data_IF_451213648268
#
_entry.id   IF_451213648268
#
_cell.length_a   1.000
_cell.length_b   1.000
_cell.length_c   1.000
_cell.angle_alpha   90.00
_cell.angle_beta   90.00
_cell.angle_gamma   90.00
#
_symmetry.space_group_name_H-M   'P 1'
#
loop_
_entity.id
_entity.type
_entity.pdbx_description
1 polymer ?
#
# COMPACT_ATOMS: atom_id res chain seq x y z
N UNK A 1 40.96 -53.74 11.49
CA UNK A 1 39.86 -53.57 11.15
C UNK A 1 38.77 -52.62 12.03
N UNK A 2 38.64 -51.23 12.11
CA UNK A 2 38.07 -50.90 12.76
C UNK A 2 37.15 -49.57 12.19
N UNK A 3 35.78 -49.57 11.86
CA UNK A 3 35.33 -47.99 11.25
C UNK A 3 34.31 -47.82 12.24
N UNK A 4 34.75 -46.29 12.59
CA UNK A 4 34.01 -45.77 13.57
C UNK A 4 32.86 -44.79 12.70
N UNK A 5 31.26 -44.69 13.48
CA UNK A 5 30.54 -43.73 12.82
C UNK A 5 30.23 -43.04 13.62
N UNK A 6 30.31 -41.85 12.60
CA UNK A 6 30.02 -40.54 13.19
C UNK A 6 28.44 -40.17 14.10
N UNK A 7 28.71 -39.94 14.88
CA UNK A 7 27.33 -38.87 15.50
C UNK A 7 26.99 -37.71 14.96
N UNK A 8 25.83 -37.39 13.91
CA UNK A 8 25.60 -36.24 13.38
C UNK A 8 24.19 -35.98 14.60
N UNK A 9 24.42 -34.86 15.57
CA UNK A 9 23.62 -34.27 16.56
C UNK A 9 22.37 -33.90 15.37
N UNK A 10 21.20 -34.10 14.91
CA UNK A 10 20.18 -33.98 14.13
C UNK A 10 19.33 -33.02 15.35
N UNK A 11 19.12 -31.41 15.07
CA UNK A 11 18.25 -30.61 16.07
C UNK A 11 16.57 -31.63 16.12
N UNK A 12 16.70 -32.13 17.47
CA UNK A 12 15.10 -32.57 17.42
C UNK A 12 13.84 -31.59 16.94
N UNK A 13 12.64 -32.33 15.90
CA UNK A 13 11.87 -31.12 15.29
C UNK A 13 10.74 -31.28 16.68
N UNK A 14 10.50 -29.59 16.69
CA UNK A 14 9.66 -29.65 17.56
C UNK A 14 8.55 -30.03 17.72
N UNK A 15 7.96 -30.96 18.49
CA UNK A 15 6.81 -31.67 18.59
C UNK A 15 5.59 -30.77 18.47
N UNK A 16 4.75 -30.76 17.31
CA UNK A 16 3.31 -30.08 17.92
C UNK A 16 2.55 -30.78 18.74
N UNK A 17 3.01 -31.57 19.17
CA UNK A 17 1.64 -32.32 20.20
C UNK A 17 1.93 -32.16 21.74
N UNK A 18 3.19 -30.75 21.80
CA UNK A 18 3.33 -30.55 23.17
C UNK A 18 2.36 -29.38 23.20
N UNK A 19 2.30 -28.56 22.18
CA UNK A 19 1.44 -27.38 22.53
C UNK A 19 -0.17 -27.73 23.02
N UNK A 20 -0.86 -29.05 22.17
CA UNK A 20 -2.04 -29.72 22.47
C UNK A 20 -2.35 -30.36 23.85
N UNK A 21 -1.52 -30.10 24.92
CA UNK A 21 -1.91 -30.32 26.37
C UNK A 21 -2.64 -29.38 26.61
N UNK A 22 -2.99 -27.87 26.19
CA UNK A 22 -3.48 -26.43 26.55
C UNK A 22 -5.00 -26.25 26.19
N UNK A 23 -5.59 -25.28 26.69
CA UNK A 23 -6.75 -25.46 26.69
C UNK A 23 -7.66 -25.41 25.72
N UNK A 24 -8.87 -25.87 25.18
CA UNK A 24 -9.69 -26.33 23.73
C UNK A 24 -9.89 -24.28 23.82
N UNK A 25 -10.34 -23.57 24.84
CA UNK A 25 -10.39 -22.23 24.68
C UNK A 25 -9.52 -21.25 23.89
N UNK A 26 -7.72 -21.67 24.06
CA UNK A 26 -7.28 -20.76 23.40
C UNK A 26 -7.21 -20.84 21.86
N UNK A 27 -7.52 -22.47 21.37
CA UNK A 27 -7.55 -22.56 20.32
C UNK A 27 -8.45 -22.47 19.23
N UNK A 28 -9.75 -22.20 20.23
CA UNK A 28 -10.72 -21.65 19.62
C UNK A 28 -10.62 -20.16 19.17
N UNK A 29 -9.72 -19.46 20.33
CA UNK A 29 -9.54 -17.86 19.65
C UNK A 29 -9.28 -17.81 18.19
N UNK A 30 -8.18 -18.34 17.60
CA UNK A 30 -7.72 -18.62 16.41
C UNK A 30 -8.92 -18.93 14.99
N UNK A 31 -9.68 -19.96 15.88
CA UNK A 31 -10.93 -19.98 14.57
C UNK A 31 -12.43 -18.42 14.51
N UNK A 32 -12.43 -18.17 15.81
CA UNK A 32 -13.38 -17.12 16.14
C UNK A 32 -12.24 -15.15 15.27
N UNK A 33 -11.31 -15.87 15.33
CA UNK A 33 -10.43 -14.30 14.51
C UNK A 33 -10.59 -14.58 12.59
N UNK A 34 -11.01 -16.20 12.88
CA UNK A 34 -11.71 -16.01 10.84
C UNK A 34 -12.54 -15.75 10.69
N UNK A 35 -13.59 -15.43 11.83
CA UNK A 35 -15.16 -15.31 11.32
C UNK A 35 -15.11 -13.87 10.71
N UNK A 36 -16.55 -14.24 9.88
CA UNK A 36 -16.74 -12.57 9.31
C UNK A 36 -17.21 -11.98 10.29
N UNK A 37 -17.31 -11.80 11.39
CA UNK A 37 -17.96 -10.95 12.34
C UNK A 37 -16.83 -10.33 13.00
N UNK A 38 -17.01 -9.04 12.81
CA UNK A 38 -16.04 -7.87 13.30
C UNK A 38 -16.30 -7.87 14.92
N UNK A 39 -16.74 -7.88 15.39
CA UNK A 39 -16.97 -8.17 16.77
C UNK A 39 -16.66 -9.12 17.60
N UNK A 40 -17.09 -10.46 16.79
CA UNK A 40 -16.43 -11.85 17.03
C UNK A 40 -14.54 -11.73 17.28
N UNK A 41 -14.23 -11.23 15.66
CA UNK A 41 -12.84 -11.07 15.61
C UNK A 41 -12.30 -10.20 16.92
N UNK A 42 -13.09 -9.15 16.75
CA UNK A 42 -12.07 -8.12 18.01
C UNK A 42 -12.24 -8.68 19.08
N UNK A 43 -13.03 -8.93 19.70
CA UNK A 43 -13.06 -9.83 21.10
C UNK A 43 -12.37 -11.20 21.18
N UNK A 44 -12.30 -12.12 20.47
CA UNK A 44 -11.05 -12.77 20.28
C UNK A 44 -10.04 -12.41 19.95
N UNK A 45 -9.34 -11.20 19.28
CA UNK A 45 -7.64 -10.70 19.38
C UNK A 45 -7.87 -10.15 20.32
N UNK A 46 -8.69 -9.43 21.15
CA UNK A 46 -8.68 -8.99 22.73
C UNK A 46 -8.17 -9.80 23.64
N UNK A 47 -8.73 -10.97 23.61
CA UNK A 47 -8.74 -12.29 24.69
C UNK A 47 -7.41 -13.30 24.05
N UNK A 48 -7.04 -13.43 22.92
CA UNK A 48 -5.37 -13.64 22.66
C UNK A 48 -4.61 -13.33 23.47
N UNK A 49 -4.64 -11.63 23.21
CA UNK A 49 -4.13 -10.66 24.01
C UNK A 49 -3.74 -10.58 25.17
N UNK A 50 -5.01 -11.05 26.05
CA UNK A 50 -4.96 -11.18 27.28
C UNK A 50 -4.19 -12.37 27.64
N UNK A 51 -4.74 -13.65 27.52
CA UNK A 51 -4.40 -14.81 27.84
C UNK A 51 -2.82 -14.97 27.27
N UNK A 52 -2.12 -13.97 26.65
CA UNK A 52 -0.58 -14.17 25.83
C UNK A 52 0.16 -13.25 27.17
N UNK A 53 -0.12 -12.36 27.93
CA UNK A 53 0.11 -11.20 28.68
C UNK A 53 -0.40 -11.95 30.20
N UNK A 54 -1.42 -12.66 30.66
CA UNK A 54 -1.51 -13.17 31.70
C UNK A 54 -0.63 -14.26 32.14
N UNK A 55 0.39 -14.84 31.58
CA UNK A 55 0.85 -15.93 31.79
C UNK A 55 1.11 -17.12 30.49
N UNK A 56 0.96 -16.23 29.24
CA UNK A 56 1.70 -17.43 28.42
C UNK A 56 2.79 -17.48 28.56
N UNK A 57 3.20 -19.14 28.02
CA UNK A 57 4.31 -19.59 27.99
C UNK A 57 5.20 -19.26 26.53
N UNK A 58 6.32 -19.02 26.53
CA UNK A 58 6.84 -18.52 25.29
C UNK A 58 6.62 -19.44 24.13
N UNK A 59 6.44 -21.07 24.48
CA UNK A 59 5.55 -21.33 23.41
C UNK A 59 4.17 -21.28 22.81
N UNK A 60 3.16 -20.67 23.77
CA UNK A 60 2.13 -20.26 23.24
C UNK A 60 2.32 -19.01 22.31
N UNK A 61 3.19 -18.27 22.86
CA UNK A 61 3.39 -16.97 21.75
C UNK A 61 3.79 -17.43 20.54
N UNK A 62 5.23 -18.49 20.66
CA UNK A 62 5.72 -19.03 19.16
C UNK A 62 4.57 -20.12 18.42
N UNK A 63 3.53 -20.38 19.27
CA UNK A 63 2.36 -20.99 18.68
C UNK A 63 1.72 -19.84 18.21
N UNK A 64 1.05 -19.24 18.73
CA UNK A 64 0.32 -17.84 18.08
C UNK A 64 0.67 -16.79 17.14
N UNK A 65 1.98 -16.56 16.99
CA UNK A 65 2.65 -15.98 15.50
C UNK A 65 2.73 -16.99 14.73
N UNK A 66 2.88 -18.13 14.69
CA UNK A 66 2.93 -19.13 13.74
C UNK A 66 1.52 -19.44 12.98
N UNK A 67 0.40 -19.36 13.98
CA UNK A 67 -0.81 -19.42 13.45
C UNK A 67 -1.42 -18.39 13.19
N UNK A 68 -1.09 -17.15 13.35
CA UNK A 68 -1.41 -15.70 12.59
C UNK A 68 -1.28 -16.02 11.38
N UNK A 69 0.55 -16.16 11.06
CA UNK A 69 1.24 -16.15 10.17
C UNK A 69 0.26 -17.00 9.10
N UNK A 70 -0.16 -18.22 9.29
CA UNK A 70 -0.93 -19.10 8.19
C UNK A 70 -1.98 -18.68 7.87
N UNK A 71 -2.29 -17.52 8.84
CA UNK A 71 -3.68 -17.42 8.50
C UNK A 71 -3.91 -15.90 7.46
N UNK A 72 -2.89 -15.24 7.56
CA UNK A 72 -2.68 -14.45 6.69
C UNK A 72 -3.29 -14.23 5.19
N UNK A 73 -2.56 -15.82 4.01
CA UNK A 73 -2.92 -16.26 2.98
C UNK A 73 -4.51 -17.53 3.33
N UNK A 74 -4.91 -17.56 4.10
CA UNK A 74 -6.26 -18.20 4.53
C UNK A 74 -7.13 -17.98 3.22
N UNK A 75 -7.77 -19.18 2.61
CA UNK A 75 -9.00 -19.42 1.74
C UNK A 75 -9.74 -18.86 1.43
N UNK A 76 -10.16 -18.59 2.77
CA UNK A 76 -11.75 -17.45 3.39
C UNK A 76 -11.44 -15.97 3.14
N UNK A 77 -11.64 -15.52 2.30
CA UNK A 77 -11.15 -13.86 1.80
C UNK A 77 -11.14 -12.94 3.01
N UNK A 78 -12.85 -12.88 3.89
CA UNK A 78 -12.75 -12.54 5.12
C UNK A 78 -12.37 -12.55 6.14
N UNK A 79 -11.43 -13.97 6.53
CA UNK A 79 -10.28 -14.16 7.67
C UNK A 79 -9.05 -13.73 7.89
N UNK A 80 -8.83 -13.21 6.02
CA UNK A 80 -7.57 -12.60 5.90
C UNK A 80 -7.02 -11.30 6.84
N UNK A 81 -8.19 -10.22 6.85
CA UNK A 81 -8.08 -8.93 7.96
C UNK A 81 -7.97 -9.55 9.27
N UNK A 82 -8.79 -10.36 9.64
CA UNK A 82 -9.11 -10.79 10.99
C UNK A 82 -7.36 -11.11 11.50
N UNK A 83 -6.65 -12.35 10.93
CA UNK A 83 -5.58 -12.37 11.12
C UNK A 83 -4.24 -11.70 11.31
N UNK A 84 -4.28 -10.35 10.13
CA UNK A 84 -3.61 -9.51 10.01
C UNK A 84 -3.51 -8.50 11.00
N UNK A 85 -5.02 -8.17 11.17
CA UNK A 85 -5.15 -7.19 12.83
C UNK A 85 -4.82 -7.89 13.77
N UNK A 86 -4.98 -9.23 14.01
CA UNK A 86 -4.89 -9.97 15.18
C UNK A 86 -3.11 -10.20 15.50
N UNK A 87 -1.92 -10.22 14.32
CA UNK A 87 -0.97 -10.08 13.98
C UNK A 87 -0.37 -8.98 14.80
N UNK A 88 -1.27 -7.98 13.87
CA UNK A 88 -0.23 -6.23 14.41
C UNK A 88 -0.13 -6.22 16.01
N UNK A 89 -2.16 -6.82 16.46
CA UNK A 89 -1.79 -6.43 18.41
C UNK A 89 -0.96 -7.02 18.47
N UNK A 90 -0.61 -8.42 18.37
CA UNK A 90 0.35 -9.07 19.39
C UNK A 90 1.66 -8.37 18.98
N UNK A 91 2.11 -7.87 17.88
CA UNK A 91 3.61 -8.02 17.54
C UNK A 91 3.62 -6.01 17.90
N UNK A 92 2.18 -5.60 18.06
CA UNK A 92 2.74 -4.12 19.19
C UNK A 92 2.26 -3.99 20.67
N UNK A 93 1.77 -5.58 21.29
CA UNK A 93 2.12 -5.72 22.36
C UNK A 93 3.41 -6.16 22.98
N UNK A 94 3.94 -7.16 22.17
CA UNK A 94 5.44 -7.79 22.23
C UNK A 94 6.45 -7.17 21.74
N UNK A 95 6.95 -6.04 21.90
CA UNK A 95 8.28 -5.39 21.08
C UNK A 95 9.82 -5.93 21.54
N UNK A 96 9.33 -7.22 22.35
CA UNK A 96 10.52 -7.87 22.39
C UNK A 96 10.68 -8.79 21.14
N UNK A 97 9.41 -9.30 19.92
CA UNK A 97 9.31 -9.71 19.05
C UNK A 97 10.08 -8.85 17.76
N UNK A 98 11.45 -9.40 17.78
CA UNK A 98 12.05 -8.80 15.89
C UNK A 98 11.11 -8.57 14.85
N UNK A 99 10.84 -7.45 14.37
CA UNK A 99 9.98 -7.35 13.06
C UNK A 99 10.40 -8.25 11.86
N UNK A 100 11.69 -8.14 11.96
CA UNK A 100 12.69 -9.16 10.65
C UNK A 100 12.02 -10.50 10.54
N UNK A 101 12.44 -11.11 11.89
CA UNK A 101 12.13 -12.89 12.48
C UNK A 101 11.06 -12.80 11.90
N UNK A 102 9.70 -11.76 12.01
CA UNK A 102 7.96 -12.00 11.71
C UNK A 102 8.27 -11.71 9.66
N UNK A 103 8.26 -10.92 9.23
CA UNK A 103 8.69 -10.97 8.17
C UNK A 103 9.64 -11.89 7.42
N UNK A 104 10.57 -12.53 7.38
CA UNK A 104 11.19 -13.80 7.40
C UNK A 104 10.00 -14.93 7.60
N UNK A 105 9.54 -14.73 8.53
CA UNK A 105 8.42 -16.01 8.94
C UNK A 105 7.66 -16.23 7.98
N UNK A 106 6.84 -15.20 7.46
CA UNK A 106 5.57 -14.64 6.45
C UNK A 106 6.42 -14.70 5.12
N UNK A 107 7.49 -14.52 4.36
CA UNK A 107 8.12 -14.48 3.54
C UNK A 107 8.48 -16.20 3.05
N UNK A 108 8.55 -16.99 3.96
CA UNK A 108 8.93 -18.23 4.21
C UNK A 108 7.97 -19.20 3.88
N UNK A 109 6.84 -18.92 4.63
CA UNK A 109 4.93 -19.34 4.55
C UNK A 109 4.41 -19.10 3.27
N UNK A 110 4.86 -17.87 2.68
CA UNK A 110 3.83 -17.63 2.09
C UNK A 110 5.20 -17.14 0.23
N UNK A 111 5.98 -18.05 0.27
CA UNK A 111 6.78 -17.82 -0.58
C UNK A 111 6.26 -18.30 -2.02
N UNK A 112 6.05 -17.14 -2.78
CA UNK A 112 5.69 -17.06 -4.20
C UNK A 112 5.73 -18.04 -5.47
N UNK A 113 7.38 -18.45 -5.19
CA UNK A 113 8.13 -19.68 -5.59
C UNK A 113 7.76 -20.60 -5.35
N UNK A 114 7.84 -21.33 -4.65
CA UNK A 114 7.64 -22.64 -3.90
C UNK A 114 6.34 -23.18 -3.85
N UNK A 115 5.25 -22.09 -3.75
CA UNK A 115 3.93 -22.42 -3.80
C UNK A 115 3.08 -23.26 -5.17
N UNK A 116 2.37 -23.97 -4.70
CA UNK A 116 1.56 -24.64 -6.20
C UNK A 116 0.99 -23.60 -6.60
N UNK A 117 0.89 -23.84 -8.16
CA UNK A 117 -0.09 -22.55 -8.51
C UNK A 117 -1.05 -22.30 -8.50
N UNK A 118 -2.10 -22.62 -7.44
CA UNK A 118 -3.40 -22.71 -7.80
C UNK A 118 -3.39 -21.92 -5.72
N UNK A 119 -2.57 -22.05 -5.23
CA UNK A 119 -2.28 -21.07 -4.06
C UNK A 119 -1.62 -20.26 -4.25
N UNK A 120 -0.83 -19.04 -5.67
CA UNK A 120 -0.14 -18.31 -5.60
C UNK A 120 -1.05 -16.78 -5.08
N UNK A 121 -2.35 -16.70 -5.33
CA UNK A 121 -3.14 -16.42 -4.95
C UNK A 121 -3.37 -15.59 -3.22
N UNK A 122 -3.22 -17.12 -2.71
CA UNK A 122 -2.95 -16.80 -1.69
C UNK A 122 -1.55 -16.42 -0.61
N UNK A 123 -0.81 -16.93 -1.23
CA UNK A 123 0.56 -16.50 -0.80
C UNK A 123 0.74 -15.30 -1.12
N UNK A 124 0.45 -14.58 -2.26
CA UNK A 124 0.07 -12.84 -2.81
C UNK A 124 -0.23 -12.24 -1.44
N UNK A 125 -1.56 -12.43 -0.78
CA UNK A 125 -2.20 -12.05 -0.17
C UNK A 125 -1.66 -12.67 1.38
N UNK A 126 -1.08 -13.53 1.63
CA UNK A 126 -0.12 -13.88 2.52
C UNK A 126 0.61 -12.59 2.91
N UNK A 127 1.74 -12.63 2.11
CA UNK A 127 2.26 -11.35 1.81
C UNK A 127 2.29 -10.04 2.36
N UNK A 128 1.20 -10.05 2.00
CA UNK A 128 0.66 -8.39 1.65
C UNK A 128 -0.26 -8.40 3.01
N UNK A 129 -0.94 -8.88 3.58
CA UNK A 129 -1.48 -9.01 4.89
C UNK A 129 -0.20 -8.61 6.12
N UNK A 130 0.66 -9.68 5.33
CA UNK A 130 2.19 -9.74 6.66
C UNK A 130 2.64 -8.08 6.40
N UNK A 131 2.88 -7.55 5.75
CA UNK A 131 3.16 -6.23 5.72
C UNK A 131 2.34 -5.41 6.40
N UNK A 132 1.06 -5.58 5.52
CA UNK A 132 -0.32 -4.93 6.72
C UNK A 132 0.29 -5.13 8.03
N UNK A 133 0.21 -6.26 8.37
CA UNK A 133 0.00 -6.74 10.39
C UNK A 133 1.47 -5.71 10.53
N UNK A 134 2.29 -5.25 9.79
CA UNK A 134 3.82 -5.13 10.71
C UNK A 134 3.16 -3.81 10.33
N UNK A 135 2.70 -3.29 9.25
CA UNK A 135 2.70 -1.28 9.88
C UNK A 135 2.08 -1.12 10.29
N UNK A 136 0.69 -1.88 10.73
CA UNK A 136 -0.45 -1.23 11.77
C UNK A 136 0.12 -1.93 13.26
N UNK A 137 0.83 -2.63 13.28
CA UNK A 137 1.63 -2.50 14.68
C UNK A 137 2.15 -1.36 15.57
N UNK A 138 2.02 -0.44 14.28
CA UNK A 138 3.34 0.95 14.25
C UNK A 138 4.45 0.72 14.84
N UNK A 139 5.36 -0.33 14.50
CA UNK A 139 6.53 -0.31 15.25
C UNK A 139 7.36 -0.51 13.46
N UNK A 140 6.94 -0.70 12.74
CA UNK A 140 7.55 -1.15 11.36
C UNK A 140 8.63 0.13 10.62
N UNK A 141 8.30 2.01 11.10
CA UNK A 141 9.02 2.68 10.97
C UNK A 141 10.10 2.69 11.90
N UNK A 142 10.20 1.98 12.90
CA UNK A 142 10.91 1.96 13.95
C UNK A 142 12.48 1.01 13.66
N UNK A 143 11.97 0.26 12.66
CA UNK A 143 12.50 -0.93 12.18
C UNK A 143 13.37 -0.88 10.69
N UNK A 144 14.17 0.35 10.56
CA UNK A 144 14.71 0.40 9.53
C UNK A 144 15.06 -1.11 8.31
N UNK A 145 15.32 -2.29 8.58
CA UNK A 145 15.86 -3.37 7.75
C UNK A 145 14.73 -4.38 7.59
N UNK A 146 13.60 -4.35 8.36
CA UNK A 146 12.05 -4.71 7.98
C UNK A 146 11.32 -3.52 7.31
N UNK A 147 11.24 -2.48 7.48
CA UNK A 147 10.84 -1.40 6.89
C UNK A 147 11.43 -1.52 5.09
N UNK A 148 12.97 -1.64 4.75
CA UNK A 148 13.38 -1.57 3.84
C UNK A 148 12.59 -3.13 2.91
N UNK A 149 12.88 -4.24 3.49
CA UNK A 149 12.49 -5.47 3.05
C UNK A 149 10.82 -5.53 2.80
N UNK A 150 10.07 -4.98 3.65
CA UNK A 150 8.68 -4.80 3.87
C UNK A 150 8.19 -3.79 2.42
N UNK A 151 8.88 -3.06 1.50
CA UNK A 151 8.87 -2.23 1.05
C UNK A 151 9.44 -3.02 -0.56
N UNK A 152 10.63 -3.76 -0.50
CA UNK A 152 10.58 -4.18 -1.63
C UNK A 152 10.10 -5.07 -1.95
N UNK A 153 9.60 -6.30 -0.95
CA UNK A 153 7.77 -6.83 -1.07
C UNK A 153 6.72 -6.47 -1.81
N UNK A 154 6.30 -5.36 -1.12
CA UNK A 154 5.44 -4.71 -2.01
C UNK A 154 5.75 -4.19 -3.03
N UNK A 155 6.78 -3.84 -3.42
CA UNK A 155 7.21 -3.42 -5.06
C UNK A 155 7.11 -4.96 -5.97
N UNK A 156 7.48 -6.22 -5.15
CA UNK A 156 7.45 -7.35 -6.13
C UNK A 156 5.76 -7.60 -6.44
N UNK A 157 4.96 -7.66 -4.94
CA UNK A 157 3.84 -8.21 -4.89
C UNK A 157 3.18 -6.96 -6.04
N UNK A 158 3.46 -5.62 -6.04
CA UNK A 158 2.25 -4.60 -7.10
C UNK A 158 2.83 -5.62 -8.80
N UNK A 159 3.77 -6.75 -9.03
CA UNK A 159 3.80 -7.44 -10.33
C UNK A 159 2.46 -8.49 -10.34
N UNK A 160 1.29 -8.56 -9.22
CA UNK A 160 0.60 -9.53 -9.28
C UNK A 160 -0.84 -8.56 -9.41
N UNK A 161 -0.84 -7.85 -10.11
CA UNK A 161 -2.16 -7.07 -10.06
C UNK A 161 -3.18 -8.37 -10.20
N UNK A 162 -3.34 -9.11 -11.02
CA UNK A 162 -4.69 -9.52 -11.40
C UNK A 162 -5.07 -10.67 -9.84
N UNK A 163 -4.21 -10.19 -8.81
CA UNK A 163 -4.89 -10.99 -7.41
C UNK A 163 -5.12 -9.69 -6.49
N UNK A 164 -4.14 -8.66 -6.15
CA UNK A 164 -3.75 -7.85 -5.69
C UNK A 164 -4.45 -6.13 -5.41
N UNK A 165 -4.66 -6.21 -7.36
CA UNK A 165 -4.94 -4.79 -7.85
C UNK A 165 -3.86 -3.90 -7.58
N UNK A 166 -4.27 -2.49 -6.87
CA UNK A 166 -3.24 -1.81 -6.52
C UNK A 166 -3.54 -1.98 -5.09
N UNK A 167 -3.87 -2.42 -4.01
CA UNK A 167 -3.11 -2.76 -2.99
C UNK A 167 -1.74 -2.44 -2.19
N UNK A 168 -0.48 -3.63 -2.89
CA UNK A 168 0.29 -3.06 -2.72
C UNK A 168 0.88 -1.58 -2.39
N UNK A 169 0.50 -0.59 -3.67
CA UNK A 169 0.86 0.39 -4.12
C UNK A 169 0.76 1.72 -3.05
N UNK A 170 -1.14 0.93 -3.13
CA UNK A 170 -1.62 1.97 -1.46
C UNK A 170 -1.05 1.91 -0.84
N UNK A 171 -0.72 0.70 -0.43
CA UNK A 171 0.17 0.29 1.23
C UNK A 171 1.38 0.79 1.31
N UNK A 172 1.57 1.16 0.09
CA UNK A 172 3.49 1.88 -0.14
C UNK A 172 3.56 2.99 0.53
N UNK A 173 2.52 3.63 -0.22
CA UNK A 173 1.89 4.99 -0.27
C UNK A 173 1.72 5.54 1.44
N UNK A 174 0.49 4.78 2.18
CA UNK A 174 0.30 4.98 3.06
C UNK A 174 1.76 4.89 4.18
N UNK A 175 2.31 3.77 4.06
CA UNK A 175 3.88 3.49 4.89
C UNK A 175 4.69 4.81 4.70
N UNK A 176 4.80 5.34 3.09
CA UNK A 176 5.71 6.69 3.06
C UNK A 176 4.77 8.01 3.61
N UNK A 177 3.58 8.30 3.61
CA UNK A 177 2.66 8.77 4.45
C UNK A 177 3.40 9.21 6.17
N UNK A 178 3.86 7.92 6.77
CA UNK A 178 4.06 8.03 7.91
C UNK A 178 5.14 8.19 8.50
N UNK A 179 6.42 7.51 7.15
CA UNK A 179 7.73 7.97 7.01
C UNK A 179 8.07 9.36 7.58
N UNK A 180 9.86 10.02 8.31
CA UNK A 180 9.93 10.63 8.53
C UNK A 180 10.94 10.53 7.50
N UNK A 181 11.08 12.29 7.66
CA UNK A 181 12.23 13.20 5.97
C UNK A 181 13.08 12.49 6.01
N UNK A 182 14.00 11.92 6.90
CA UNK A 182 15.00 11.68 7.60
C UNK A 182 15.46 10.16 6.91
N UNK A 183 14.51 9.68 7.42
CA UNK A 183 14.33 8.24 6.94
C UNK A 183 13.90 7.90 5.44
N UNK A 184 13.50 8.49 4.57
CA UNK A 184 13.06 8.61 3.71
C UNK A 184 14.42 8.96 3.06
N UNK A 185 14.95 10.08 2.80
CA UNK A 185 16.43 10.28 2.62
C UNK A 185 17.40 9.67 2.71
N UNK A 186 17.39 8.77 3.75
CA UNK A 186 18.86 8.00 4.11
C UNK A 186 18.84 6.75 3.92
N UNK A 187 17.78 6.35 3.66
CA UNK A 187 17.08 4.37 3.53
C UNK A 187 16.36 4.39 2.36
N UNK A 188 15.19 5.52 1.88
CA UNK A 188 13.91 4.87 1.06
C UNK A 188 14.59 4.91 -0.22
N UNK A 189 14.92 6.70 -0.32
CA UNK A 189 15.45 7.44 -1.45
C UNK A 189 16.13 6.12 -2.47
N UNK A 190 17.43 5.99 -2.00
CA UNK A 190 18.12 4.75 -2.87
C UNK A 190 17.35 3.90 -3.65
N UNK A 191 16.46 2.80 -2.57
CA UNK A 191 15.58 1.91 -3.09
C UNK A 191 14.62 2.35 -4.53
N UNK A 192 14.12 3.12 -3.85
CA UNK A 192 12.46 3.58 -4.72
C UNK A 192 13.58 4.64 -5.62
N UNK A 193 14.42 4.96 -6.07
CA UNK A 193 15.06 5.52 -7.28
C UNK A 193 15.04 5.07 -8.46
N UNK A 194 15.14 3.96 -8.51
CA UNK A 194 14.51 3.41 -9.62
C UNK A 194 12.59 3.44 -10.42
N UNK A 195 11.76 3.60 -8.97
CA UNK A 195 10.58 4.06 -9.38
C UNK A 195 10.39 5.59 -9.70
N UNK A 196 11.09 6.35 -9.12
CA UNK A 196 10.91 7.78 -8.92
C UNK A 196 11.61 8.40 -10.18
N UNK A 197 12.91 7.76 -10.79
CA UNK A 197 13.04 8.28 -12.14
C UNK A 197 12.58 7.59 -13.30
N UNK A 198 11.56 6.80 -12.86
CA UNK A 198 10.84 6.36 -13.95
C UNK A 198 8.97 6.58 -13.73
N UNK A 199 9.02 7.66 -12.87
CA UNK A 199 7.68 8.68 -12.91
C UNK A 199 6.37 8.48 -14.07
N UNK A 200 7.24 9.16 -15.40
CA UNK A 200 6.10 8.99 -16.57
C UNK A 200 6.13 8.09 -17.16
N UNK A 201 6.72 6.60 -16.45
CA UNK A 201 6.06 5.00 -17.22
C UNK A 201 4.78 4.75 -17.06
N UNK A 202 4.39 4.84 -15.90
CA UNK A 202 2.94 4.22 -15.32
C UNK A 202 2.96 5.48 -14.12
N UNK A 203 1.03 5.40 -14.12
CA UNK A 203 0.48 6.04 -13.38
C UNK A 203 0.63 6.32 -12.02
N UNK A 204 0.87 5.10 -11.50
CA UNK A 204 1.31 4.81 -10.41
C UNK A 204 2.85 5.13 -9.47
N UNK A 205 3.72 5.19 -10.66
CA UNK A 205 5.38 5.75 -10.29
C UNK A 205 5.21 7.05 -10.51
N UNK A 206 4.31 7.82 -11.13
CA UNK A 206 3.86 9.16 -10.89
C UNK A 206 3.31 9.33 -9.71
N UNK A 207 2.42 9.10 -9.42
CA UNK A 207 1.52 8.89 -7.68
C UNK A 207 2.64 8.82 -7.03
N UNK A 208 3.23 8.43 -7.18
CA UNK A 208 4.63 7.67 -5.85
C UNK A 208 5.31 8.60 -5.81
N UNK A 209 6.23 9.70 -6.95
CA UNK A 209 6.85 10.48 -7.00
C UNK A 209 5.78 11.75 -6.75
N UNK A 210 4.67 11.99 -6.71
CA UNK A 210 3.58 13.26 -6.13
C UNK A 210 3.89 13.15 -4.79
N UNK A 211 3.49 11.71 -4.31
CA UNK A 211 3.26 11.61 -2.68
C UNK A 211 4.66 11.97 -2.08
N UNK A 212 5.73 11.32 -2.92
CA UNK A 212 7.05 11.97 -2.04
C UNK A 212 7.28 13.13 -1.89
N UNK A 213 6.99 14.08 -3.17
CA UNK A 213 7.01 15.48 -3.43
C UNK A 213 6.41 16.37 -2.17
N UNK A 214 5.12 16.08 -1.78
CA UNK A 214 4.29 16.23 -0.93
C UNK A 214 4.88 15.84 0.48
N UNK A 215 4.94 14.92 0.61
CA UNK A 215 5.53 14.27 1.89
C UNK A 215 7.10 14.42 2.37
N UNK A 216 8.15 14.88 1.62
CA UNK A 216 9.46 15.12 1.57
C UNK A 216 9.99 16.09 0.61
N UNK A 217 9.09 17.62 0.71
CA UNK A 217 10.01 18.51 0.05
C UNK A 217 11.16 19.03 0.34
N UNK A 218 12.00 18.91 1.14
CA UNK A 218 12.96 19.10 1.45
C UNK A 218 14.33 18.43 0.78
N UNK A 219 13.88 17.01 0.73
CA UNK A 219 14.36 16.29 -0.19
C UNK A 219 14.04 16.25 -1.64
N UNK A 220 13.16 16.36 -2.26
CA UNK A 220 12.31 16.52 -3.29
C UNK A 220 12.32 17.98 -4.02
N UNK A 221 13.27 18.75 -3.63
CA UNK A 221 13.73 19.67 -4.27
C UNK A 221 13.91 20.11 -5.83
N UNK A 222 13.53 21.82 -5.80
CA UNK A 222 13.54 21.42 -7.52
C UNK A 222 14.88 21.02 -8.23
N UNK A 223 16.15 21.18 -7.16
CA UNK A 223 17.94 21.06 -7.73
C UNK A 223 17.54 19.62 -8.01
N UNK A 224 16.78 18.52 -7.47
CA UNK A 224 17.00 17.20 -7.50
C UNK A 224 15.92 16.91 -8.76
N UNK A 225 15.05 17.04 -8.68
CA UNK A 225 13.88 17.18 -9.98
C UNK A 225 15.01 17.24 -10.72
N UNK A 226 15.20 18.82 -11.25
CA UNK A 226 16.10 19.13 -12.40
C UNK A 226 17.04 17.90 -13.05
N UNK A 227 18.23 17.04 -11.45
CA UNK A 227 18.88 16.26 -11.76
C UNK A 227 17.88 14.44 -12.46
N UNK A 228 16.93 14.50 -12.21
CA UNK A 228 16.14 13.45 -12.04
C UNK A 228 15.83 13.43 -13.80
N UNK A 229 15.07 15.01 -14.32
CA UNK A 229 13.53 14.71 -15.18
C UNK A 229 14.16 15.85 -16.10
N UNK A 230 15.35 16.62 -15.71
CA UNK A 230 16.25 17.63 -16.58
C UNK A 230 15.53 19.08 -16.20
N UNK A 231 14.11 19.13 -15.55
CA UNK A 231 13.07 20.21 -15.28
C UNK A 231 13.14 20.13 -13.97
N UNK A 232 13.16 21.65 -13.26
CA UNK A 232 13.00 21.67 -12.08
C UNK A 232 10.91 21.97 -11.50
N UNK A 233 10.52 21.46 -12.11
CA UNK A 233 8.86 21.10 -11.97
C UNK A 233 8.17 19.47 -12.61
N UNK A 234 7.68 19.28 -12.62
CA UNK A 234 7.16 18.44 -12.96
C UNK A 234 6.04 18.45 -13.94
N UNK A 235 5.10 19.44 -13.78
CA UNK A 235 3.81 20.61 -14.42
C UNK A 235 4.74 20.93 -15.07
N UNK A 236 5.01 21.15 -16.50
CA UNK A 236 5.45 21.82 -17.39
C UNK A 236 5.41 21.44 -19.20
N UNK A 237 5.73 22.31 -19.88
CA UNK A 237 4.93 21.88 -21.56
C UNK A 237 5.38 21.00 -22.17
N UNK A 238 6.56 20.35 -21.34
CA UNK A 238 7.63 19.32 -21.80
C UNK A 238 6.53 17.81 -21.49
N UNK A 239 6.24 18.29 -20.03
CA UNK A 239 5.92 16.77 -19.37
C UNK A 239 4.38 16.58 -19.83
N UNK A 240 3.65 17.66 -20.46
CA UNK A 240 2.31 17.81 -20.19
C UNK A 240 1.49 17.02 -21.38
N UNK A 241 2.22 16.09 -22.42
CA UNK A 241 1.72 15.19 -22.94
C UNK A 241 1.36 13.77 -22.25
N UNK A 242 3.03 13.42 -21.82
CA UNK A 242 3.00 12.07 -20.58
C UNK A 242 2.31 12.14 -19.59
N UNK A 243 1.56 13.88 -18.68
CA UNK A 243 0.82 13.79 -17.89
C UNK A 243 -0.56 12.89 -18.36
N UNK A 244 -1.38 13.72 -19.49
CA UNK A 244 -1.98 13.76 -19.80
C UNK A 244 -2.61 12.03 -20.36
N UNK A 245 -1.36 11.17 -20.68
CA UNK A 245 -1.33 9.74 -21.42
C UNK A 245 -1.85 8.48 -20.36
N UNK A 246 -1.11 9.55 -18.96
CA UNK A 246 -1.03 8.94 -17.77
C UNK A 246 -1.92 9.33 -16.87
N UNK A 247 -2.82 10.09 -16.82
CA UNK A 247 -4.35 10.41 -15.92
C UNK A 247 -5.22 9.62 -17.48
N UNK A 248 -5.23 9.60 -18.24
CA UNK A 248 -6.41 9.13 -19.35
C UNK A 248 -6.31 7.55 -18.90
N UNK A 249 -5.08 6.70 -18.57
CA UNK A 249 -5.01 5.57 -18.43
C UNK A 249 -5.09 5.05 -17.28
N UNK A 250 -5.18 5.76 -16.08
CA UNK A 250 -5.28 6.04 -14.41
C UNK A 250 -7.04 5.97 -14.47
N UNK A 251 -7.86 7.12 -15.20
CA UNK A 251 -9.35 7.15 -15.61
C UNK A 251 -9.50 5.98 -16.14
N UNK A 252 -9.45 5.03 -16.86
CA UNK A 252 -10.15 3.97 -17.89
C UNK A 252 -9.54 2.99 -16.64
N UNK A 253 -8.83 2.81 -15.58
CA UNK A 253 -9.26 1.97 -14.50
C UNK A 253 -9.92 1.70 -13.71
N UNK A 254 -10.06 3.33 -13.10
CA UNK A 254 -11.24 3.48 -12.29
C UNK A 254 -12.77 3.15 -13.08
N UNK A 255 -12.87 2.96 -14.30
CA UNK A 255 -13.94 2.75 -14.69
C UNK A 255 -15.33 2.26 -13.95
N UNK A 256 -15.57 1.23 -13.33
CA UNK A 256 -15.71 0.37 -12.29
C UNK A 256 -16.07 1.26 -11.23
N UNK A 257 -15.41 1.67 -10.36
CA UNK A 257 -15.26 1.94 -9.32
C UNK A 257 -16.01 3.68 -9.20
N UNK A 258 -15.93 4.45 -10.36
CA UNK A 258 -16.10 5.92 -10.58
C UNK A 258 -15.31 6.93 -9.68
N UNK A 259 -14.37 6.61 -9.18
CA UNK A 259 -13.58 7.11 -8.43
C UNK A 259 -12.37 8.45 -9.22
N UNK A 260 -12.61 9.45 -8.48
CA UNK A 260 -10.93 10.24 -8.91
C UNK A 260 -9.55 9.33 -8.75
N UNK A 261 -8.90 8.75 -9.35
CA UNK A 261 -7.70 8.22 -9.51
C UNK A 261 -6.79 9.60 -8.51
N UNK A 262 -6.04 8.66 -7.49
CA UNK A 262 -5.82 9.44 -6.01
C UNK A 262 -4.10 10.02 -6.98
N UNK A 263 -3.36 9.98 -7.98
CA UNK A 263 -2.67 10.52 -9.47
C UNK A 263 -3.02 11.60 -9.56
N UNK A 264 -4.48 11.96 -10.19
CA UNK A 264 -4.98 13.11 -10.21
C UNK A 264 -5.22 14.16 -9.26
N UNK A 265 -5.54 13.83 -7.97
CA UNK A 265 -5.69 14.52 -7.02
C UNK A 265 -4.53 15.05 -6.37
N UNK A 266 -3.52 14.03 -6.34
CA UNK A 266 -2.47 14.54 -5.86
C UNK A 266 -1.48 15.71 -7.16
N UNK A 267 -1.79 15.41 -8.61
CA UNK A 267 -1.10 15.95 -9.52
C UNK A 267 -1.65 17.81 -9.42
N UNK A 268 -2.80 17.48 -9.06
CA UNK A 268 -3.56 18.99 -9.15
C UNK A 268 -3.21 19.52 -7.83
N UNK A 269 -2.80 19.03 -6.74
CA UNK A 269 -1.89 19.48 -5.59
C UNK A 269 -0.68 19.97 -6.24
N UNK A 270 -0.19 19.38 -6.48
CA UNK A 270 1.25 19.78 -7.17
C UNK A 270 1.37 20.67 -8.03
N UNK A 271 0.79 20.79 -9.17
CA UNK A 271 0.44 22.15 -9.58
C UNK A 271 0.20 23.52 -9.15
N UNK A 272 -0.14 23.40 -7.91
CA UNK A 272 -0.20 24.68 -7.65
C UNK A 272 0.63 24.83 -6.50
N UNK A 273 1.10 23.91 -6.07
CA UNK A 273 2.59 23.99 -5.17
C UNK A 273 3.75 24.35 -6.17
N UNK A 274 3.66 24.00 -6.98
CA UNK A 274 4.74 24.18 -8.54
C UNK A 274 4.30 25.86 -8.86
N UNK A 275 3.15 26.87 -8.44
CA UNK A 275 2.43 27.39 -9.37
C UNK A 275 2.43 27.06 -11.18
N UNK A 276 2.07 26.09 -11.33
CA UNK A 276 1.78 25.99 -12.70
C UNK A 276 0.65 25.49 -13.00
N UNK A 277 -0.75 25.57 -12.33
CA UNK A 277 -2.11 25.46 -12.01
C UNK A 277 -2.80 25.50 -13.34
N UNK A 278 -2.17 27.00 -13.88
CA UNK A 278 -3.00 27.18 -15.32
C UNK A 278 -2.83 26.38 -16.54
N UNK A 279 -1.62 26.06 -16.36
CA UNK A 279 -0.53 25.15 -17.54
C UNK A 279 -1.03 24.02 -17.38
N UNK A 280 -1.59 23.01 -16.40
CA UNK A 280 -2.28 21.85 -15.54
C UNK A 280 -3.80 21.82 -16.43
N UNK A 281 -4.45 23.11 -15.88
CA UNK A 281 -5.96 23.16 -16.34
C UNK A 281 -6.02 23.01 -17.50
N UNK A 282 -5.56 23.88 -18.48
CA UNK A 282 -6.17 24.64 -19.80
C UNK A 282 -5.54 23.60 -20.84
N UNK A 283 -3.82 22.94 -20.45
CA UNK A 283 -3.31 22.13 -21.61
C UNK A 283 -3.61 20.58 -21.35
N UNK A 284 -3.76 20.17 -19.54
CA UNK A 284 -3.71 19.11 -19.60
C UNK A 284 -5.14 18.19 -19.31
N UNK A 285 -6.11 19.37 -18.45
CA UNK A 285 -7.40 18.92 -18.13
C UNK A 285 -8.24 19.33 -19.61
N UNK A 286 -8.36 20.67 -19.70
CA UNK A 286 -9.61 21.13 -20.63
C UNK A 286 -8.92 20.66 -22.33
N UNK A 287 -7.67 20.71 -22.87
CA UNK A 287 -7.18 20.57 -24.12
C UNK A 287 -6.77 18.92 -24.78
N UNK A 288 -6.18 18.53 -22.97
CA UNK A 288 -5.59 17.05 -22.96
C UNK A 288 -6.54 15.86 -23.09
N UNK A 289 -7.16 16.29 -21.84
CA UNK A 289 -8.14 14.86 -20.94
C UNK A 289 -9.28 14.98 -21.96
N UNK A 290 -9.74 16.17 -21.72
CA UNK A 290 -11.41 16.40 -22.15
C UNK A 290 -12.08 16.28 -23.70
N UNK A 291 -11.56 15.85 -24.60
CA UNK A 291 -11.75 15.35 -25.61
C UNK A 291 -13.45 14.83 -25.91
N UNK A 292 -13.53 13.97 -25.07
CA UNK A 292 -15.25 13.36 -24.91
C UNK A 292 -16.19 13.73 -24.33
N UNK A 293 -17.34 13.94 -24.70
CA UNK A 293 -18.52 14.82 -23.79
C UNK A 293 -18.76 13.46 -22.28
N UNK A 294 -18.72 12.54 -22.69
CA UNK A 294 -19.09 11.25 -22.05
C UNK A 294 -17.86 10.07 -22.25
N UNK A 295 -17.63 9.68 -20.81
CA UNK A 295 -16.57 8.51 -20.20
C UNK A 295 -16.24 8.61 -19.54
N UNK A 296 -15.03 7.40 -19.07
CA UNK A 296 -14.26 7.25 -17.62
C UNK A 296 -13.11 8.86 -17.83
N UNK A 297 -13.08 9.49 -18.43
CA UNK A 297 -11.91 10.36 -18.48
C UNK A 297 -12.95 11.67 -18.14
N UNK A 298 -14.14 11.87 -18.82
CA UNK A 298 -14.66 13.14 -18.81
C UNK A 298 -15.42 12.97 -17.39
N UNK A 299 -15.76 11.65 -16.63
CA UNK A 299 -16.38 12.10 -15.35
C UNK A 299 -15.22 11.93 -14.29
N UNK A 300 -13.88 11.52 -14.88
CA UNK A 300 -12.48 12.23 -13.75
C UNK A 300 -12.69 13.55 -13.91
N UNK A 301 -12.92 14.15 -14.81
CA UNK A 301 -12.59 15.72 -15.06
C UNK A 301 -13.39 16.66 -14.26
N UNK A 302 -14.63 16.15 -14.02
CA UNK A 302 -15.71 17.06 -13.04
C UNK A 302 -15.46 16.11 -11.94
N UNK A 303 -15.04 15.18 -11.30
CA UNK A 303 -14.67 15.15 -10.07
C UNK A 303 -13.24 16.43 -9.70
N UNK A 304 -12.01 16.22 -10.67
CA UNK A 304 -11.16 16.79 -10.24
C UNK A 304 -11.83 17.88 -10.17
N UNK A 305 -12.62 18.90 -11.15
CA UNK A 305 -13.03 19.89 -10.79
C UNK A 305 -13.77 20.64 -9.61
N UNK A 306 -14.31 19.01 -8.80
CA UNK A 306 -14.99 19.39 -7.72
C UNK A 306 -14.07 19.30 -6.50
N UNK A 307 -12.80 18.77 -6.43
CA UNK A 307 -11.74 18.44 -5.67
C UNK A 307 -10.60 19.43 -6.03
N UNK A 308 -10.69 20.78 -7.18
CA UNK A 308 -10.29 21.51 -7.24
C UNK A 308 -10.85 22.77 -6.33
N UNK A 309 -12.39 23.21 -6.85
CA UNK A 309 -12.75 24.19 -5.95
C UNK A 309 -12.37 24.59 -4.79
N UNK A 310 -12.31 24.33 -3.60
CA UNK A 310 -12.11 24.44 -2.34
C UNK A 310 -10.41 24.94 -2.29
N UNK A 311 -9.30 24.80 -3.21
CA UNK A 311 -8.17 24.82 -3.37
C UNK A 311 -7.56 26.30 -4.06
N UNK A 312 -8.09 26.39 -5.28
CA UNK A 312 -8.22 27.91 -6.16
C UNK A 312 -8.70 29.17 -5.37
N UNK A 313 -7.43 29.89 -6.32
CA UNK A 313 -7.58 32.04 -5.89
C UNK A 313 -9.20 32.18 -6.56
N UNK A 314 -9.04 33.40 -6.24
CA UNK A 314 -10.66 33.44 -7.04
C UNK A 314 -10.63 33.88 -8.54
N UNK A 315 -9.39 34.15 -9.08
CA UNK A 315 -8.60 34.10 -10.53
C UNK A 315 -8.64 32.94 -11.08
N UNK A 316 -8.27 32.27 -10.49
CA UNK A 316 -8.57 30.70 -11.18
C UNK A 316 -9.82 30.04 -10.41
N UNK A 317 -10.19 30.20 -9.49
CA UNK A 317 -12.13 30.10 -10.19
C UNK A 317 -12.43 30.42 -10.99
N UNK A 318 -12.82 32.02 -11.33
CA UNK A 318 -13.15 32.44 -12.40
C UNK A 318 -12.59 31.61 -14.01
N UNK A 319 -11.52 31.69 -13.92
CA UNK A 319 -10.98 30.53 -14.95
C UNK A 319 -12.41 29.14 -15.24
N UNK A 320 -11.69 28.27 -14.14
CA UNK A 320 -12.00 27.01 -14.28
C UNK A 320 -13.78 27.04 -14.61
N UNK A 321 -14.26 28.27 -13.92
CA UNK A 321 -15.91 28.12 -14.01
C UNK A 321 -16.61 28.92 -15.50
N UNK A 322 -15.88 29.50 -15.77
CA UNK A 322 -16.00 29.95 -16.98
C UNK A 322 -15.57 28.47 -17.91
N UNK A 323 -14.68 27.94 -17.78
CA UNK A 323 -14.05 26.67 -18.76
C UNK A 323 -14.96 25.44 -19.24
N UNK A 324 -14.61 24.79 -19.93
CA UNK A 324 -15.42 23.80 -20.92
C UNK A 324 -15.84 22.75 -19.94
N UNK A 325 -14.93 22.34 -18.57
CA UNK A 325 -15.43 21.32 -17.62
C UNK A 325 -16.74 21.45 -17.22
N UNK A 326 -16.31 22.95 -16.49
CA UNK A 326 -18.15 23.41 -15.94
C UNK A 326 -19.20 23.64 -16.93
N UNK A 327 -18.56 24.18 -18.14
CA UNK A 327 -20.38 23.94 -18.91
C UNK A 327 -20.68 22.84 -19.25
N UNK A 328 -19.95 21.84 -19.60
CA UNK A 328 -20.16 20.15 -19.71
C UNK A 328 -20.54 19.47 -18.85
N UNK A 329 -19.77 19.46 -17.59
CA UNK A 329 -20.59 19.50 -16.22
C UNK A 329 -22.24 19.55 -15.95
N UNK A 330 -22.62 20.92 -16.19
CA UNK A 330 -23.78 21.42 -16.20
C UNK A 330 -24.84 21.19 -17.23
N UNK A 331 -24.20 20.71 -18.11
CA UNK A 331 -24.79 19.64 -19.24
C UNK A 331 -25.18 18.68 -19.10
N UNK A 332 -24.70 17.82 -18.33
CA UNK A 332 -24.62 16.87 -18.06
C UNK A 332 -25.79 16.43 -16.88
N UNK A 333 -25.17 17.58 -15.76
CA UNK A 333 -26.49 17.11 -14.31
C UNK A 333 -27.91 17.97 -15.30
N UNK A 334 -28.31 18.24 -15.93
CA UNK A 334 -29.79 18.44 -16.25
C UNK A 334 -29.71 17.37 -17.34
N UNK A 335 -29.00 17.08 -17.93
CA UNK A 335 -29.93 15.75 -18.66
C UNK A 335 -29.42 14.82 -18.66
N UNK A 336 -29.28 13.75 -17.35
CA UNK A 336 -29.32 13.02 -16.39
C UNK A 336 -30.20 12.53 -15.46
N UNK A 337 -31.31 14.21 -15.09
CA UNK A 337 -32.00 13.87 -14.55
C UNK A 337 -33.37 13.05 -14.86
#
# INVERSE_FOLDING_TARGET
MAEREARHGGAVPADPRGVLRKGRAFLDLFWDIAKPEQEVRLAATENLLRHLRDGGEDEELKYALRRLVEGLGATREAARPGFSLALAQVLQAFEEIPLCGVLEQIQEKHNLEKVKKKLVRNAAFGNFFGVMALFQSGRLIKDQKALLESIQLLQQLAHHQTHLRDLPRKTLVDILSEVPETVFEEVLFGILQADLTSAFKSPENLHLLLVGMQKFPGVLKPKKLKKLFGSPTIVNEENIPRLVELLESAAKSEKKDKKLPSVGLDLLQVSLKEGAFELFWNEAVESGLFKEKSGPVSYMCYRLLGSALPLLSVDQLQMVLKGRVMQHYGEHVVTTQ
#
